data_IF_987286035985
#
_entry.id   IF_987286035985
#
_cell.length_a   1.000
_cell.length_b   1.000
_cell.length_c   1.000
_cell.angle_alpha   90.00
_cell.angle_beta   90.00
_cell.angle_gamma   90.00
#
_symmetry.space_group_name_H-M   'P 1'
#
loop_
_entity.id
_entity.type
_entity.pdbx_description
1 polymer ?
#
# COMPACT_ATOMS: atom_id res chain seq x y z
N UNK A 1 -10.33 -1.08 7.88
CA UNK A 1 -9.82 -0.73 6.38
C UNK A 1 -10.69 -0.96 5.13
N UNK A 2 -11.03 -0.33 3.77
CA UNK A 2 -11.46 -0.91 2.18
C UNK A 2 -10.47 -1.07 1.28
N UNK A 3 -9.62 -0.34 1.78
CA UNK A 3 -8.28 -0.18 0.40
C UNK A 3 -6.91 -0.07 0.43
N UNK A 4 -5.89 -1.28 1.52
CA UNK A 4 -4.68 -1.01 1.40
C UNK A 4 -4.10 -0.96 -0.21
N UNK A 5 -3.01 -0.03 0.04
CA UNK A 5 -1.87 -0.08 -0.96
C UNK A 5 -0.50 0.07 -0.62
N UNK A 6 -0.38 -0.46 1.06
CA UNK A 6 0.81 -0.68 1.10
C UNK A 6 1.28 -1.43 2.13
N UNK A 7 1.75 -2.02 2.43
CA UNK A 7 2.10 -2.63 3.69
C UNK A 7 3.59 -2.45 4.60
N UNK A 8 3.67 -2.33 6.00
CA UNK A 8 4.66 -2.00 6.36
C UNK A 8 5.21 -3.00 7.68
N UNK A 9 6.57 -3.47 7.64
CA UNK A 9 6.66 -4.48 8.23
C UNK A 9 7.88 -4.40 8.90
N UNK A 10 8.09 -5.24 9.95
CA UNK A 10 9.19 -4.93 10.86
C UNK A 10 9.26 -5.94 11.83
N UNK A 11 10.55 -6.65 12.11
CA UNK A 11 10.55 -8.17 12.62
C UNK A 11 10.98 -7.94 14.20
N UNK A 12 10.72 -8.32 14.88
CA UNK A 12 11.09 -8.87 16.30
C UNK A 12 12.50 -9.90 16.67
N UNK A 13 13.61 -9.31 17.27
CA UNK A 13 14.55 -10.16 17.71
C UNK A 13 14.34 -11.82 17.65
N UNK A 14 12.83 -12.15 18.12
CA UNK A 14 12.05 -13.75 18.03
C UNK A 14 12.21 -14.25 16.21
N UNK A 15 12.26 -12.93 15.83
CA UNK A 15 11.78 -13.54 14.34
C UNK A 15 10.45 -13.01 14.30
N UNK A 16 9.95 -13.04 14.67
CA UNK A 16 8.23 -12.93 14.11
C UNK A 16 8.25 -11.42 13.65
N UNK A 17 7.51 -11.21 12.26
CA UNK A 17 6.84 -10.40 11.66
C UNK A 17 5.81 -10.09 11.76
N UNK A 18 6.03 -8.50 12.15
CA UNK A 18 5.03 -7.25 12.40
C UNK A 18 4.20 -6.47 11.50
N UNK A 19 3.06 -6.59 11.20
CA UNK A 19 2.90 -5.50 10.06
C UNK A 19 2.13 -4.40 10.39
N UNK A 20 1.64 -3.36 9.96
CA UNK A 20 0.97 -2.01 9.79
C UNK A 20 0.49 -1.39 8.53
N UNK A 21 -1.01 -2.02 8.04
CA UNK A 21 -1.38 -1.82 6.86
C UNK A 21 -1.31 -0.15 6.66
N UNK A 22 -1.05 0.30 5.87
CA UNK A 22 -1.74 1.67 5.01
C UNK A 22 -2.63 2.06 3.71
N UNK A 23 -3.35 2.27 4.12
CA UNK A 23 -4.73 2.29 3.14
C UNK A 23 -5.65 3.52 3.24
N UNK A 24 -6.96 3.22 2.73
CA UNK A 24 -7.52 4.32 2.61
C UNK A 24 -9.30 3.92 3.58
N UNK A 25 -9.32 4.45 4.05
CA UNK A 25 -10.71 4.52 4.78
C UNK A 25 -12.11 4.82 4.34
N UNK A 26 -13.10 5.06 5.65
CA UNK A 26 -14.50 6.12 4.49
C UNK A 26 -14.02 6.95 4.13
N UNK A 27 -14.68 7.76 3.32
CA UNK A 27 -14.59 8.97 3.06
C UNK A 27 -12.97 9.37 2.37
N UNK A 28 -12.32 8.11 2.09
CA UNK A 28 -11.19 8.33 0.95
C UNK A 28 -9.93 8.73 2.43
N UNK A 29 -10.09 8.55 3.33
CA UNK A 29 -9.23 9.20 4.47
C UNK A 29 -7.94 8.20 4.77
N UNK A 30 -7.01 8.95 4.65
CA UNK A 30 -5.54 7.63 5.00
C UNK A 30 -5.92 7.26 6.08
N UNK A 31 -5.61 6.12 6.22
CA UNK A 31 -5.21 5.18 7.62
C UNK A 31 -3.93 4.15 7.43
N UNK A 32 -3.79 4.51 8.70
CA UNK A 32 -2.84 2.98 9.18
C UNK A 32 -3.74 2.14 9.94
N UNK A 33 -3.39 0.94 10.26
CA UNK A 33 -4.04 0.37 11.40
C UNK A 33 -3.08 -1.29 11.34
N UNK A 34 -2.70 -1.73 12.44
CA UNK A 34 -1.66 -2.35 12.96
C UNK A 34 -3.01 -3.88 12.93
N UNK A 35 -1.86 -4.70 12.01
CA UNK A 35 -2.59 -6.18 12.34
C UNK A 35 -2.82 -6.70 13.35
N UNK A 36 -1.59 -6.28 14.32
CA UNK A 36 -1.34 -7.27 15.59
C UNK A 36 -2.56 -6.76 16.99
N UNK A 37 -2.68 -5.76 16.53
CA UNK A 37 -3.79 -5.00 17.68
C UNK A 37 -4.96 -3.78 17.22
N UNK A 38 -5.27 -3.49 18.06
CA UNK A 38 -6.76 -2.65 17.58
C UNK A 38 -6.13 -1.39 16.98
N UNK A 39 -4.88 -1.01 17.38
CA UNK A 39 -4.04 0.23 17.09
C UNK A 39 -4.75 0.81 15.44
N UNK A 40 -5.39 1.91 15.18
CA UNK A 40 -5.11 2.77 14.21
C UNK A 40 -5.34 3.99 14.32
N UNK A 41 -4.51 4.85 13.33
CA UNK A 41 -4.21 6.12 13.25
C UNK A 41 -4.51 6.75 11.64
N UNK A 42 -5.16 7.85 11.78
CA UNK A 42 -5.39 8.82 10.59
C UNK A 42 -4.28 9.56 9.98
N UNK A 43 -4.17 9.36 8.92
CA UNK A 43 -2.52 10.39 8.42
C UNK A 43 -3.63 11.57 7.49
N UNK A 44 -2.98 12.51 7.86
CA UNK A 44 -3.62 13.72 6.82
C UNK A 44 -2.33 13.73 5.91
N UNK A 45 -1.27 13.67 5.68
CA UNK A 45 -0.13 14.17 4.93
C UNK A 45 1.59 13.23 5.01
N UNK A 46 1.70 12.90 4.88
CA UNK A 46 3.04 11.95 4.38
C UNK A 46 3.33 11.08 5.66
N UNK A 47 4.86 10.40 6.15
CA UNK A 47 4.67 9.93 7.70
C UNK A 47 3.81 8.60 7.53
N UNK A 48 3.54 8.19 6.73
CA UNK A 48 3.12 6.40 6.89
C UNK A 48 3.82 5.77 7.61
N UNK A 49 5.36 5.36 6.62
CA UNK A 49 6.37 4.74 6.77
C UNK A 49 6.65 4.78 8.44
N UNK A 50 7.14 6.08 8.54
CA UNK A 50 7.81 6.56 10.36
C UNK A 50 6.58 6.54 10.74
N UNK A 51 5.22 6.42 11.30
CA UNK A 51 4.50 6.04 12.05
C UNK A 51 4.37 4.94 11.99
N UNK A 52 4.08 4.07 10.87
CA UNK A 52 4.08 2.54 10.89
C UNK A 52 5.05 2.19 11.91
N UNK A 53 6.50 1.89 11.61
CA UNK A 53 7.21 1.62 11.88
C UNK A 53 7.96 2.11 13.67
N UNK A 54 7.12 3.52 14.04
CA UNK A 54 7.24 3.83 15.63
C UNK A 54 6.82 2.91 16.03
N UNK A 55 5.16 2.48 15.91
CA UNK A 55 4.29 1.97 16.70
C UNK A 55 4.12 0.17 16.59
N UNK A 56 5.08 -0.24 15.86
CA UNK A 56 6.18 -1.51 15.58
C UNK A 56 6.80 -1.98 16.41
N UNK A 57 7.95 -0.95 16.51
CA UNK A 57 8.90 -0.31 17.54
C UNK A 57 8.66 -0.42 19.00
N UNK A 58 7.77 0.09 19.64
CA UNK A 58 7.10 0.79 20.90
C UNK A 58 5.82 -0.29 21.08
N UNK A 59 5.05 -0.73 20.18
CA UNK A 59 4.39 -2.11 20.63
C UNK A 59 4.63 -3.01 20.68
N UNK A 60 5.45 -3.59 19.60
CA UNK A 60 5.33 -4.33 19.34
C UNK A 60 6.97 -5.07 19.60
N UNK A 61 8.16 -4.38 19.62
CA UNK A 61 9.47 -4.20 20.08
C UNK A 61 10.21 -5.06 18.54
N UNK A 62 9.40 -4.46 17.37
CA UNK A 62 9.66 -5.16 16.25
C UNK A 62 10.58 -3.94 15.47
N UNK A 63 12.08 -3.79 15.23
CA UNK A 63 13.38 -2.65 14.91
C UNK A 63 13.73 -3.80 13.82
N UNK A 64 13.57 -4.52 13.75
CA UNK A 64 14.29 -5.34 12.27
C UNK A 64 14.14 -5.96 11.02
N UNK A 65 14.60 -5.57 9.98
CA UNK A 65 14.13 -5.51 8.69
C UNK A 65 12.79 -4.41 8.01
N UNK A 66 13.07 -3.08 8.67
CA UNK A 66 11.90 -2.45 8.65
C UNK A 66 11.91 -2.33 6.70
N UNK A 67 10.66 -2.68 6.65
CA UNK A 67 9.92 -2.49 4.81
C UNK A 67 8.47 -1.98 4.67
N UNK A 68 8.70 -1.26 3.83
CA UNK A 68 7.60 -1.18 3.14
C UNK A 68 7.38 -1.11 1.56
N UNK A 69 6.06 -2.14 1.15
CA UNK A 69 5.72 -2.52 0.11
C UNK A 69 4.62 -2.33 -0.38
N UNK A 70 4.68 -2.22 -1.56
CA UNK A 70 2.99 -2.19 -2.41
C UNK A 70 1.86 -2.96 -2.13
N UNK A 71 0.83 -3.03 -1.90
CA UNK A 71 -0.14 -4.18 -1.71
C UNK A 71 -0.13 -4.87 -2.72
N UNK A 72 0.15 -6.72 -3.09
CA UNK A 72 0.02 -7.18 -3.90
C UNK A 72 -1.25 -6.88 -4.96
N UNK A 73 -2.56 -6.98 -4.26
CA UNK A 73 -3.65 -6.43 -4.58
C UNK A 73 -3.87 -5.14 -5.49
N UNK A 74 -3.61 -4.33 -5.08
CA UNK A 74 -2.95 -2.61 -5.55
C UNK A 74 -2.36 -2.65 -6.75
N UNK A 75 -1.11 -3.55 -6.28
CA UNK A 75 -0.01 -3.63 -7.79
C UNK A 75 -0.99 -4.31 -8.82
N UNK A 76 -1.15 -5.42 -8.78
CA UNK A 76 -1.81 -5.91 -9.70
C UNK A 76 -3.34 -5.25 -10.65
N UNK A 77 -3.80 -4.65 -9.77
CA UNK A 77 -4.94 -3.57 -10.19
C UNK A 77 -3.78 -2.39 -11.16
N UNK A 78 -3.10 -1.82 -10.97
CA UNK A 78 -2.54 -0.96 -11.36
C UNK A 78 -1.84 -1.44 -12.64
N UNK A 79 -1.03 -2.67 -12.98
CA UNK A 79 -0.45 -3.19 -13.61
C UNK A 79 -1.73 -2.92 -15.00
N UNK A 80 -2.97 -4.28 -14.47
CA UNK A 80 -3.84 -4.37 -15.47
C UNK A 80 -4.72 -3.14 -16.04
N UNK A 81 -4.53 -1.92 -15.20
CA UNK A 81 -5.14 -0.68 -15.90
C UNK A 81 -4.01 0.18 -16.64
N UNK A 82 -3.03 0.02 -16.47
CA UNK A 82 -1.97 0.45 -17.37
C UNK A 82 -2.33 -0.23 -18.83
N UNK A 83 -2.18 -1.97 -18.58
CA UNK A 83 -2.31 -2.80 -19.88
C UNK A 83 -3.58 -2.30 -20.78
N UNK A 84 -4.40 -1.97 -19.98
CA UNK A 84 -5.75 -1.65 -20.85
C UNK A 84 -5.71 -0.48 -21.15
N UNK A 85 -5.02 0.22 -20.35
CA UNK A 85 -4.35 1.92 -21.38
C UNK A 85 -3.46 1.99 -22.46
N UNK A 86 -2.84 1.20 -22.46
CA UNK A 86 -2.07 0.51 -23.51
C UNK A 86 -2.55 0.08 -24.69
N UNK A 87 -3.62 -0.64 -24.69
CA UNK A 87 -3.98 -1.45 -25.81
C UNK A 87 -5.12 -0.72 -26.31
N UNK A 88 -5.94 0.07 -25.47
CA UNK A 88 -7.48 1.63 -25.66
C UNK A 88 -6.09 2.52 -26.99
N UNK A 89 -4.75 2.83 -26.05
CA UNK A 89 -3.87 3.76 -27.00
C UNK A 89 -3.24 3.15 -28.40
N UNK A 90 -3.26 2.30 -28.60
CA UNK A 90 -2.46 1.12 -29.53
C UNK A 90 -3.89 1.18 -30.45
N UNK A 91 -5.20 1.08 -29.78
CA UNK A 91 -6.57 0.52 -30.93
C UNK A 91 -6.94 2.10 -31.63
N UNK A 92 -6.53 3.30 -30.61
CA UNK A 92 -6.98 4.47 -31.35
C UNK A 92 -5.92 4.80 -32.17
N UNK A 93 -4.72 4.94 -32.19
CA UNK A 93 -2.86 4.91 -33.32
C UNK A 93 -3.72 4.22 -34.49
N UNK A 94 -3.88 2.64 -34.17
CA UNK A 94 -4.44 2.08 -35.43
C UNK A 94 -5.57 2.26 -36.45
N UNK A 95 -6.66 2.23 -35.72
CA UNK A 95 -7.90 3.12 -36.38
C UNK A 95 -7.62 4.42 -37.05
N UNK A 96 -6.82 5.36 -36.46
CA UNK A 96 -6.53 6.58 -37.10
C UNK A 96 -5.45 6.34 -38.08
N UNK A 97 -4.74 5.97 -38.11
CA UNK A 97 -3.70 5.04 -39.32
C UNK A 97 -4.42 4.72 -40.41
N UNK A 98 -5.42 3.78 -40.04
CA UNK A 98 -6.49 2.77 -41.63
C UNK A 98 -7.56 4.24 -42.36
N UNK A 99 -7.37 5.10 -41.41
CA UNK A 99 -8.03 6.47 -42.60
C UNK A 99 -7.64 7.42 -43.02
N UNK A 100 -6.28 7.27 -43.15
CA UNK A 100 -4.85 8.14 -44.04
C UNK A 100 -5.10 7.09 -45.11
#
# INVERSE_FOLDING_TARGET
MRGVTHRITATREDGTVFEVRYGYGRGRRRLLGCRHCDWQERISYGGARHKGLDHLAQAHGALGSPRMTADPAARRQTVLVMLVCCVVAAAVVWWAASQG
#
